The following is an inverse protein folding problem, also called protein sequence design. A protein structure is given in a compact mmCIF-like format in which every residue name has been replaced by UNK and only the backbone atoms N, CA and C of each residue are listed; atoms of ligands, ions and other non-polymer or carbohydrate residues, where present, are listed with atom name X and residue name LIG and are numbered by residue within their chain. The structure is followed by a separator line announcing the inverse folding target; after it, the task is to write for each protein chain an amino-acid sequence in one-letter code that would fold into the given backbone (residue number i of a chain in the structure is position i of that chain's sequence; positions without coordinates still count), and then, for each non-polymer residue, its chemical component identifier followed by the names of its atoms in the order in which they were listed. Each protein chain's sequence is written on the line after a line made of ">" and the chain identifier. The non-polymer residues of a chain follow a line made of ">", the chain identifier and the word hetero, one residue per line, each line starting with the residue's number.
data_IF_600562718306
#
_entry.id   IF_600562718306
#
_cell.length_a   1.000
_cell.length_b   1.000
_cell.length_c   1.000
_cell.angle_alpha   90.00
_cell.angle_beta   90.00
_cell.angle_gamma   90.00
#
_symmetry.space_group_name_H-M   'P 1'
#
loop_
_entity.id
_entity.type
_entity.pdbx_description
1 polymer ?
#
# COMPACT_ATOMS: atom_id res chain seq x y z
N UNK A 1 -21.35 26.51 4.85
CA UNK A 1 -20.46 25.94 4.80
C UNK A 1 -19.73 24.77 4.24
N UNK A 2 -18.84 25.66 3.80
CA UNK A 2 -17.92 24.04 3.20
C UNK A 2 -17.99 22.64 2.91
N UNK A 3 -18.97 21.82 2.64
CA UNK A 3 -19.08 20.24 2.69
C UNK A 3 -17.65 19.64 2.79
N UNK A 4 -17.34 19.64 4.23
CA UNK A 4 -15.72 19.17 4.38
C UNK A 4 -16.09 17.59 4.41
N UNK A 5 -16.99 16.87 3.66
CA UNK A 5 -17.44 15.17 3.12
C UNK A 5 -16.64 15.36 1.91
N UNK A 6 -17.05 15.70 0.84
CA UNK A 6 -16.51 16.54 -0.14
C UNK A 6 -15.09 15.63 -0.26
N UNK A 7 -13.88 16.63 0.25
CA UNK A 7 -12.93 16.43 0.31
C UNK A 7 -12.10 15.49 0.86
N UNK A 8 -12.86 14.57 2.16
CA UNK A 8 -12.65 13.57 2.41
C UNK A 8 -12.82 12.88 1.66
N UNK A 9 -13.58 12.88 1.06
CA UNK A 9 -14.29 11.23 0.13
C UNK A 9 -13.58 11.08 -1.31
N UNK A 10 -13.13 12.43 -1.73
CA UNK A 10 -12.01 12.69 -2.78
C UNK A 10 -10.68 12.21 -2.48
N UNK A 11 -9.97 12.75 -1.21
CA UNK A 11 -9.00 11.98 -0.12
C UNK A 11 -9.08 10.61 -0.44
N UNK A 12 -9.73 10.12 0.17
CA UNK A 12 -9.78 8.27 0.25
C UNK A 12 -9.89 7.61 -1.17
N UNK A 13 -10.61 8.16 -1.70
CA UNK A 13 -10.62 7.21 -3.24
C UNK A 13 -9.06 7.74 -4.19
N UNK A 14 -8.62 8.71 -3.91
CA UNK A 14 -7.65 9.39 -4.25
C UNK A 14 -5.90 8.21 -3.96
N UNK A 15 -6.58 8.04 -2.81
CA UNK A 15 -5.41 7.06 -1.23
C UNK A 15 -5.46 5.57 -2.02
N UNK A 16 -7.08 4.87 -2.37
CA UNK A 16 -7.42 3.77 -2.62
C UNK A 16 -6.70 3.51 -4.18
N UNK A 17 -6.82 4.75 -4.84
CA UNK A 17 -7.12 4.76 -6.20
C UNK A 17 -5.05 4.07 -6.27
N UNK A 18 -4.31 4.69 -5.70
CA UNK A 18 -2.92 5.09 -5.79
C UNK A 18 -2.45 3.30 -4.97
N UNK A 19 -2.78 3.10 -4.08
CA UNK A 19 -3.12 1.74 -2.79
C UNK A 19 -2.86 0.68 -4.02
N UNK A 20 -4.03 0.73 -5.01
CA UNK A 20 -4.47 -0.65 -5.59
C UNK A 20 -3.35 -0.36 -6.94
N UNK A 21 -2.81 0.54 -6.98
CA UNK A 21 -1.36 0.89 -8.66
C UNK A 21 -0.60 -0.01 -8.25
N UNK A 22 -0.02 0.32 -6.83
CA UNK A 22 1.07 -0.13 -6.01
C UNK A 22 0.76 -1.90 -5.66
N UNK A 23 -0.11 -1.90 -5.05
CA UNK A 23 -0.71 -3.35 -4.74
C UNK A 23 -0.42 -4.58 -6.01
N UNK A 24 -0.70 -3.73 -6.98
CA UNK A 24 -0.65 -4.47 -8.79
C UNK A 24 0.59 -4.77 -9.19
N UNK A 25 1.56 -3.84 -9.06
CA UNK A 25 3.15 -3.23 -9.29
C UNK A 25 3.59 -4.47 -8.09
N UNK A 26 3.59 -4.25 -7.03
CA UNK A 26 3.73 -5.02 -5.95
C UNK A 26 3.68 -6.58 -6.05
N UNK A 27 2.70 -7.19 -6.64
CA UNK A 27 2.19 -8.48 -7.30
C UNK A 27 2.82 -8.68 -8.45
N UNK A 28 3.11 -7.76 -9.41
CA UNK A 28 3.68 -8.18 -10.52
C UNK A 28 5.37 -7.82 -10.66
N UNK A 29 6.13 -7.77 -9.72
CA UNK A 29 7.23 -7.84 -9.12
C UNK A 29 7.43 -9.08 -7.81
N UNK A 30 6.99 -9.55 -7.87
CA UNK A 30 6.84 -10.69 -6.46
C UNK A 30 5.97 -11.91 -6.77
N UNK A 31 7.10 -13.00 -6.28
CA UNK A 31 6.18 -14.20 -6.49
C UNK A 31 5.33 -14.82 -5.14
N UNK A 32 5.69 -13.71 -4.14
CA UNK A 32 4.74 -14.32 -3.08
C UNK A 32 3.97 -12.82 -1.78
N UNK A 33 3.22 -13.00 -1.57
CA UNK A 33 2.62 -11.91 -0.44
C UNK A 33 3.52 -11.50 0.00
N UNK A 34 5.10 -12.11 0.69
CA UNK A 34 5.61 -11.47 1.71
C UNK A 34 6.87 -11.23 0.93
N UNK A 35 6.92 -11.39 0.09
CA UNK A 35 8.10 -10.64 -1.29
C UNK A 35 6.95 -8.90 -1.92
N UNK A 36 5.91 -9.11 -2.05
CA UNK A 36 5.25 -7.90 -2.30
C UNK A 36 4.99 -7.09 -1.34
N UNK A 37 5.44 -7.42 0.41
CA UNK A 37 5.31 -6.72 0.85
C UNK A 37 6.43 -6.63 1.18
N UNK A 38 7.20 -6.67 0.95
CA UNK A 38 8.87 -6.20 1.29
C UNK A 38 9.02 -5.44 0.19
N UNK A 39 8.70 -5.22 -1.34
CA UNK A 39 8.65 -4.46 -2.32
C UNK A 39 8.17 -3.10 -2.31
N UNK A 40 6.62 -2.92 -1.46
CA UNK A 40 6.28 -1.86 -0.77
C UNK A 40 6.97 -1.35 0.36
N UNK A 41 7.67 -1.80 1.52
CA UNK A 41 8.26 -1.32 2.68
C UNK A 41 9.80 -0.66 1.87
N UNK A 42 10.55 -1.42 1.44
CA UNK A 42 11.42 -0.69 0.48
C UNK A 42 11.32 0.81 -0.24
N UNK A 43 10.32 0.66 -0.98
CA UNK A 43 9.48 2.03 -1.46
C UNK A 43 9.05 2.91 -0.92
N UNK A 44 8.46 2.70 0.41
CA UNK A 44 8.09 3.30 1.50
C UNK A 44 9.71 4.28 2.12
N UNK A 45 10.66 3.21 2.44
CA UNK A 45 12.04 4.25 2.77
C UNK A 45 12.87 4.76 1.94
N UNK A 46 12.48 5.13 0.71
CA UNK A 46 13.04 6.00 -0.41
C UNK A 46 12.39 6.77 -0.25
N UNK A 47 11.12 7.09 0.11
CA UNK A 47 10.60 8.72 0.02
C UNK A 47 11.03 9.17 1.09
N UNK A 48 12.08 8.42 2.31
CA UNK A 48 12.31 9.53 3.13
C UNK A 48 14.18 10.00 2.54
N UNK A 49 14.46 10.29 1.18
CA UNK A 49 15.60 10.64 0.73
C UNK A 49 15.99 11.79 1.14
N UNK A 50 16.92 13.10 0.22
CA UNK A 50 16.85 14.28 0.29
C UNK A 50 15.42 15.01 0.63
N UNK A 51 15.08 15.61 1.77
CA UNK A 51 14.06 15.78 1.89
C UNK A 51 14.35 17.67 2.18
N UNK A 52 14.18 18.81 0.68
CA UNK A 52 14.45 19.29 0.73
C UNK A 52 13.49 20.97 1.14
N UNK A 53 12.04 20.63 0.28
CA UNK A 53 11.16 21.41 0.27
C UNK A 53 9.93 20.48 0.98
N UNK A 54 8.92 21.90 1.18
CA UNK A 54 7.80 21.29 2.24
C UNK A 54 6.69 20.41 1.56
N UNK A 55 6.79 20.72 -0.09
CA UNK A 55 6.31 19.31 -0.75
C UNK A 55 6.14 18.22 -0.63
N UNK A 56 8.00 18.06 -0.65
CA UNK A 56 8.19 16.82 -0.78
C UNK A 56 8.12 16.21 0.60
N UNK A 57 8.10 16.87 1.90
CA UNK A 57 7.73 16.40 3.05
C UNK A 57 6.09 15.76 3.37
N UNK A 58 5.57 16.94 2.70
CA UNK A 58 4.15 16.22 2.63
C UNK A 58 3.89 15.05 1.66
N UNK A 59 4.67 14.81 0.87
CA UNK A 59 4.89 13.73 -0.54
C UNK A 59 5.25 12.49 0.21
N UNK A 60 6.18 12.25 1.24
CA UNK A 60 6.65 11.26 2.08
C UNK A 60 5.33 10.90 2.95
N UNK A 61 4.60 12.08 3.69
CA UNK A 61 3.38 11.50 4.49
C UNK A 61 2.41 10.69 3.44
N UNK A 62 1.81 11.69 2.09
CA UNK A 62 0.91 10.72 1.76
C UNK A 62 1.12 9.38 1.03
N UNK A 63 3.02 9.18 0.93
CA UNK A 63 3.59 7.51 0.49
C UNK A 63 3.56 6.89 1.89
N UNK A 64 3.85 7.50 2.87
CA UNK A 64 3.62 6.27 3.62
C UNK A 64 1.64 6.05 3.81
N UNK A 65 1.25 6.53 3.94
CA UNK A 65 -0.07 6.65 4.12
C UNK A 65 -0.89 5.25 3.04
N UNK A 66 -0.42 5.97 1.61
CA UNK A 66 -0.74 4.67 0.45
C UNK A 66 0.09 3.45 0.80
N UNK A 67 1.30 3.44 1.41
CA UNK A 67 1.81 2.12 1.66
C UNK A 67 1.28 1.34 2.58
N UNK A 68 1.17 2.38 3.71
CA UNK A 68 0.43 1.71 5.15
C UNK A 68 -1.13 0.79 4.68
N UNK A 69 -1.57 1.56 3.85
CA UNK A 69 -2.56 0.69 2.94
C UNK A 69 -2.99 -0.33 2.11
N UNK A 70 -1.72 -0.59 1.09
CA UNK A 70 -1.10 -1.15 0.48
C UNK A 70 -0.98 -2.61 1.06
N UNK A 71 0.06 -2.16 1.66
CA UNK A 71 0.32 -3.40 3.33
C UNK A 71 -0.79 -4.39 3.40
N UNK A 72 -1.51 -3.49 4.17
CA UNK A 72 -3.00 -3.80 4.26
C UNK A 72 -3.95 -4.72 3.66
N UNK A 73 -4.01 -4.25 2.47
CA UNK A 73 -5.14 -5.09 1.58
C UNK A 73 -4.13 -6.23 1.09
N UNK A 74 -2.75 -6.28 0.91
CA UNK A 74 -2.15 -7.19 0.93
C UNK A 74 -2.19 -8.56 2.22
N UNK A 75 -2.28 -8.11 3.06
CA UNK A 75 -2.55 -8.94 4.31
C UNK A 75 -3.89 -9.40 4.42
N UNK A 76 -4.67 -8.60 3.95
CA UNK A 76 -6.10 -9.16 4.09
C UNK A 76 -6.52 -10.06 2.73
N UNK A 77 -5.68 -10.07 1.46
CA UNK A 77 -6.28 -11.01 0.86
C UNK A 77 -5.34 -12.27 1.15
N UNK A 78 -4.00 -12.13 1.50
CA UNK A 78 -3.00 -13.55 2.52
C UNK A 78 -4.16 -14.02 3.30
N UNK A 79 -4.97 -13.54 4.10
CA UNK A 79 -6.07 -14.09 5.23
C UNK A 79 -6.94 -14.23 4.34
N UNK A 80 -7.32 -13.93 3.66
CA UNK A 80 -8.73 -14.60 2.61
C UNK A 80 -8.21 -15.52 1.60
N UNK A 81 -6.88 -16.22 1.65
CA UNK A 81 -6.88 -17.53 0.47
C UNK A 81 -6.99 -18.46 1.80
N UNK A 82 -7.73 -19.51 1.25
CA UNK A 82 -8.02 -20.88 2.69
C UNK A 82 -6.74 -21.64 3.13
N UNK A 83 -6.45 -21.91 4.31
CA UNK A 83 -5.84 -22.00 4.84
C UNK A 83 -5.28 -23.60 4.62
N UNK A 84 -4.41 -23.64 3.42
CA UNK A 84 -3.62 -24.82 2.91
C UNK A 84 -2.88 -25.48 4.26
N UNK A 85 -3.95 -26.05 5.32
CA UNK A 85 -3.35 -27.05 6.06
C UNK A 85 -2.96 -28.36 5.06
N UNK A 86 -1.60 -28.12 4.85
CA UNK A 86 -1.16 -29.07 4.33
C UNK A 86 -1.63 -30.97 4.69
N UNK A 87 -2.89 -31.37 4.07
CA UNK A 87 -3.07 -32.60 4.28
C UNK A 87 -3.45 -32.75 2.46
N UNK A 88 -2.36 -32.69 1.82
CA UNK A 88 -2.18 -33.47 0.54
C UNK A 88 -1.53 -34.50 1.43
N UNK A 89 -2.00 -35.45 2.08
CA UNK A 89 -1.39 -36.68 2.33
C UNK A 89 -1.21 -37.72 1.00
N UNK A 90 0.16 -38.20 1.32
CA UNK A 90 0.89 -39.33 0.98
C UNK A 90 0.16 -40.36 0.18
#
# INVERSE_FOLDING_TARGET
>A
MKDLGQWTEEFKEAAKKLANELVNEAKEESNTYGEATRYIKRLNQQAYGDITDPEDHAGMKVNDAVCGLAIRMIHDEERSLPISRGENND
#
